data_IF_497826385758
#
_entry.id   IF_497826385758
#
_cell.length_a   1.000
_cell.length_b   1.000
_cell.length_c   1.000
_cell.angle_alpha   90.00
_cell.angle_beta   90.00
_cell.angle_gamma   90.00
#
_symmetry.space_group_name_H-M   'P 1'
#
loop_
_entity.id
_entity.type
_entity.pdbx_description
1 polymer ?
#
# COMPACT_ATOMS: atom_id res chain seq x y z
N UNK A 1 4.67 23.47 -5.68
CA UNK A 1 5.56 22.26 -6.51
C UNK A 1 4.37 21.85 -7.50
N UNK A 2 4.59 21.43 -8.78
CA UNK A 2 3.94 20.92 -9.65
C UNK A 2 3.29 19.36 -9.92
N UNK A 3 2.54 19.18 -9.62
CA UNK A 3 2.05 17.42 -9.80
C UNK A 3 2.22 17.31 -11.01
N UNK A 4 2.77 16.50 -11.18
CA UNK A 4 3.71 15.42 -12.71
C UNK A 4 2.15 14.03 -12.98
N UNK A 5 1.09 14.62 -13.28
CA UNK A 5 -0.34 14.06 -13.64
C UNK A 5 0.37 12.31 -14.16
N UNK A 6 0.95 12.53 -14.93
CA UNK A 6 1.51 11.15 -15.82
C UNK A 6 2.32 9.94 -14.96
N UNK A 7 2.79 10.72 -13.97
CA UNK A 7 3.78 9.93 -12.86
C UNK A 7 2.76 9.37 -12.00
N UNK A 8 1.42 10.29 -11.08
CA UNK A 8 0.21 10.06 -10.40
C UNK A 8 -0.75 8.75 -10.98
N UNK A 9 -0.62 8.64 -12.45
CA UNK A 9 -1.66 7.92 -13.20
C UNK A 9 -0.69 6.44 -13.17
N UNK A 10 0.66 6.55 -13.20
CA UNK A 10 1.33 5.15 -13.32
C UNK A 10 1.95 4.86 -11.91
N UNK A 11 1.58 5.61 -11.17
CA UNK A 11 1.47 5.51 -9.45
C UNK A 11 0.12 4.40 -8.72
N UNK A 12 -0.59 4.73 -9.06
CA UNK A 12 -2.37 4.58 -9.28
C UNK A 12 -2.19 2.98 -9.71
N UNK A 13 -1.71 3.24 -10.78
CA UNK A 13 -1.84 2.13 -11.68
C UNK A 13 -1.03 0.83 -10.95
N UNK A 14 0.12 1.42 -10.58
CA UNK A 14 1.31 0.32 -10.71
C UNK A 14 0.27 -0.35 -8.99
N UNK A 15 -0.08 0.32 -7.90
CA UNK A 15 -1.35 0.25 -6.66
C UNK A 15 -2.07 -0.94 -7.08
N UNK A 16 -3.14 -0.65 -8.09
CA UNK A 16 -3.92 -1.45 -8.06
C UNK A 16 -3.71 -2.85 -8.79
N UNK A 17 -2.49 -2.63 -9.70
CA UNK A 17 -1.74 -4.48 -10.05
C UNK A 17 -1.64 -4.85 -9.01
N UNK A 18 -0.68 -4.31 -8.16
CA UNK A 18 -0.16 -4.93 -6.88
C UNK A 18 -1.16 -5.33 -5.56
N UNK A 19 -2.29 -4.28 -5.92
CA UNK A 19 -3.27 -5.10 -4.71
C UNK A 19 -3.80 -6.30 -4.81
N UNK A 20 -4.60 -6.47 -6.77
CA UNK A 20 -5.03 -7.49 -7.38
C UNK A 20 -3.84 -8.65 -7.47
N UNK A 21 -2.68 -8.05 -7.83
CA UNK A 21 -1.61 -9.56 -7.71
C UNK A 21 -1.75 -10.02 -6.23
N UNK A 22 -1.75 -9.15 -5.06
CA UNK A 22 -1.66 -10.04 -3.65
C UNK A 22 -3.07 -10.52 -3.11
N UNK A 23 -4.31 -10.36 -3.70
CA UNK A 23 -5.58 -10.67 -3.77
C UNK A 23 -4.93 -12.35 -4.39
N UNK A 24 -4.75 -12.52 -5.65
CA UNK A 24 -4.73 -13.68 -6.39
C UNK A 24 -4.08 -14.86 -5.06
N UNK A 25 -2.54 -13.91 -4.71
CA UNK A 25 -1.34 -14.58 -4.13
C UNK A 25 -1.96 -15.14 -2.81
N UNK A 26 -2.88 -14.52 -2.23
CA UNK A 26 -3.83 -14.89 -1.05
C UNK A 26 -4.53 -16.59 -1.43
N UNK A 27 -5.41 -16.23 -2.62
CA UNK A 27 -6.04 -17.18 -2.71
C UNK A 27 -5.27 -18.38 -3.39
N UNK A 28 -4.44 -18.22 -3.60
CA UNK A 28 -3.42 -19.26 -4.51
C UNK A 28 -2.71 -19.96 -2.94
N UNK A 29 -2.01 -19.40 -2.18
CA UNK A 29 -1.64 -19.96 -0.60
C UNK A 29 -2.77 -20.41 -0.17
N UNK A 30 -3.92 -19.78 -0.05
CA UNK A 30 -5.54 -20.86 0.57
C UNK A 30 -5.38 -22.27 -0.05
N UNK A 31 -5.48 -22.65 -1.41
CA UNK A 31 -5.69 -23.93 -2.08
C UNK A 31 -4.10 -24.94 -1.52
N UNK A 32 -3.21 -23.99 -1.37
CA UNK A 32 -1.91 -24.40 -1.49
C UNK A 32 -1.95 -25.30 0.59
N UNK A 33 -2.26 -24.32 0.81
CA UNK A 33 -3.01 -24.31 2.75
C UNK A 33 -3.49 -26.14 2.58
N UNK A 34 -4.58 -26.04 1.77
CA UNK A 34 -5.60 -27.23 2.25
C UNK A 34 -4.84 -28.65 1.89
N UNK A 35 -3.92 -28.71 1.06
CA UNK A 35 -3.23 -29.80 0.54
C UNK A 35 -2.07 -30.18 1.94
N UNK A 36 -1.49 -29.37 2.85
CA UNK A 36 -0.86 -29.54 4.01
C UNK A 36 -1.39 -29.33 4.87
N UNK A 37 -2.56 -29.18 5.54
CA UNK A 37 -3.62 -29.52 6.62
C UNK A 37 -3.21 -28.13 7.38
N UNK A 38 -2.53 -27.12 7.26
CA UNK A 38 -2.05 -25.92 7.90
C UNK A 38 -3.42 -24.78 7.55
N UNK A 39 -2.96 -23.86 8.28
CA UNK A 39 -3.84 -22.64 9.19
C UNK A 39 -4.28 -21.40 7.97
N UNK A 40 -4.66 -20.71 8.36
CA UNK A 40 -5.13 -19.01 7.70
C UNK A 40 -4.39 -18.46 7.26
N UNK A 41 -3.14 -18.50 7.51
CA UNK A 41 -2.00 -17.52 6.66
C UNK A 41 -2.53 -16.61 5.24
N UNK A 42 -3.34 -17.54 4.44
CA UNK A 42 -3.99 -16.71 3.46
C UNK A 42 -4.96 -15.35 3.47
N UNK A 43 -5.07 -15.09 4.11
CA UNK A 43 -5.27 -14.01 4.70
C UNK A 43 -4.68 -12.49 5.42
N UNK A 44 -3.47 -13.16 5.20
CA UNK A 44 -2.51 -11.50 5.45
C UNK A 44 -2.36 -10.88 3.74
N UNK A 45 -1.79 -11.66 3.22
CA UNK A 45 -1.61 -11.03 1.42
C UNK A 45 -3.09 -10.44 1.29
N UNK A 46 -4.32 -10.58 1.66
CA UNK A 46 -5.76 -10.14 1.25
C UNK A 46 -5.72 -8.90 1.99
N UNK A 47 -5.15 -8.92 3.71
CA UNK A 47 -5.39 -7.72 4.18
C UNK A 47 -4.71 -6.67 3.48
N UNK A 48 -3.19 -7.14 3.00
CA UNK A 48 -2.08 -6.04 2.68
C UNK A 48 -3.04 -6.11 1.49
N UNK A 49 -3.28 -6.15 0.58
CA UNK A 49 -4.54 -5.31 -0.40
C UNK A 49 -5.12 -4.23 0.12
N UNK A 50 -6.01 -4.74 1.14
CA UNK A 50 -6.78 -4.17 1.67
C UNK A 50 -6.04 -2.63 2.21
N UNK A 51 -4.12 -2.63 3.04
CA UNK A 51 -3.91 -1.65 3.32
C UNK A 51 -3.50 -0.62 1.80
N UNK A 52 -2.86 -1.73 0.47
CA UNK A 52 -2.39 -0.49 -0.35
C UNK A 52 -3.57 0.07 -0.78
N UNK A 53 -5.13 -0.17 -0.78
CA UNK A 53 -6.30 0.55 -1.07
C UNK A 53 -6.24 2.30 -0.11
N UNK A 54 -5.90 0.96 1.02
CA UNK A 54 -6.14 2.53 2.10
C UNK A 54 -5.19 3.59 1.54
N UNK A 55 -3.86 3.46 1.92
CA UNK A 55 -2.52 3.62 1.03
C UNK A 55 -3.14 4.83 -0.28
N UNK A 56 -3.58 4.09 -1.06
CA UNK A 56 -3.68 4.69 -2.12
C UNK A 56 -4.53 6.04 -2.22
N UNK A 57 -5.82 5.58 -1.67
CA UNK A 57 -6.63 7.31 -0.90
C UNK A 57 -6.33 7.77 -0.16
N UNK A 58 -5.28 7.50 0.81
CA UNK A 58 -4.42 8.92 1.59
C UNK A 58 -3.74 9.35 0.53
N UNK A 59 -2.91 8.94 -0.54
CA UNK A 59 -2.41 9.35 -1.71
C UNK A 59 -3.06 10.55 -2.37
N UNK A 60 -4.21 10.26 -2.85
CA UNK A 60 -5.01 10.39 -3.60
C UNK A 60 -5.31 11.80 -2.89
N UNK A 61 -6.05 11.76 -1.57
CA UNK A 61 -6.31 13.06 -0.44
C UNK A 61 -4.48 14.07 -0.92
N UNK A 62 -4.04 13.57 -0.27
CA UNK A 62 -2.89 14.32 -0.09
C UNK A 62 -2.52 14.96 -2.21
N UNK A 63 -2.42 13.98 -2.60
CA UNK A 63 -2.42 15.03 -4.03
C UNK A 63 -3.56 15.89 -4.61
N UNK A 64 -5.01 15.74 -4.07
CA UNK A 64 -5.53 16.14 -4.57
C UNK A 64 -5.76 18.21 -3.28
N UNK A 65 -5.63 17.73 -2.10
CA UNK A 65 -5.51 18.47 -1.44
C UNK A 65 -4.60 19.65 -0.32
N UNK A 66 -3.82 18.68 -0.42
CA UNK A 66 -2.09 19.68 -0.32
C UNK A 66 -1.47 20.00 -1.54
N UNK A 67 -0.92 19.43 -2.49
CA UNK A 67 -0.08 19.86 -3.79
C UNK A 67 -0.78 21.41 -4.30
N UNK A 68 -1.89 20.87 -4.78
CA UNK A 68 -2.42 22.39 -4.71
C UNK A 68 -2.21 23.52 -4.24
N UNK A 69 -2.54 23.26 -3.26
CA UNK A 69 -2.19 24.38 -2.10
C UNK A 69 -1.04 24.97 -1.94
N UNK A 70 0.20 23.74 -2.26
CA UNK A 70 1.19 24.45 -2.21
C UNK A 70 1.96 24.65 -3.06
N UNK A 71 1.54 24.61 -4.29
CA UNK A 71 1.67 25.28 -5.30
C UNK A 71 1.05 26.43 -5.86
N UNK A 72 0.42 26.87 -4.90
CA UNK A 72 0.01 28.61 -4.47
C UNK A 72 -0.04 29.49 -3.17
N UNK A 73 0.65 28.62 -2.13
CA UNK A 73 1.17 29.00 -0.99
C UNK A 73 1.40 29.93 -0.78
N UNK A 74 1.00 31.23 0.03
CA UNK A 74 1.78 32.33 0.66
C UNK A 74 2.86 32.22 2.37
N UNK A 75 3.71 32.82 2.20
CA UNK A 75 4.31 32.90 3.21
C UNK A 75 4.14 32.11 4.51
N UNK A 76 2.83 32.61 5.02
CA UNK A 76 2.11 32.43 6.22
C UNK A 76 1.87 31.14 5.97
N UNK A 77 0.68 30.47 5.23
CA UNK A 77 0.06 28.69 4.66
C UNK A 77 1.39 27.80 4.72
N UNK A 78 2.30 28.33 4.03
CA UNK A 78 3.58 27.41 3.66
C UNK A 78 3.96 26.56 4.35
N UNK A 79 4.12 26.51 5.55
CA UNK A 79 4.58 25.52 6.63
C UNK A 79 3.65 24.74 7.16
N UNK A 80 2.44 25.05 7.50
CA UNK A 80 1.45 24.15 8.16
C UNK A 80 1.54 23.23 7.15
N UNK A 81 1.05 23.85 5.62
CA UNK A 81 0.48 22.83 4.75
C UNK A 81 1.86 21.61 4.31
N UNK A 82 3.11 21.95 4.42
CA UNK A 82 4.22 21.04 3.98
C UNK A 82 4.20 20.50 5.60
N UNK A 83 3.98 20.59 6.60
CA UNK A 83 3.78 19.60 7.60
C UNK A 83 2.71 18.60 7.32
N UNK A 84 1.63 18.99 6.76
CA UNK A 84 0.54 18.21 7.01
C UNK A 84 0.83 17.07 6.12
N UNK A 85 1.34 17.68 4.59
CA UNK A 85 1.62 16.74 3.58
C UNK A 85 2.71 15.66 3.78
N UNK A 86 3.98 15.88 4.44
CA UNK A 86 4.85 15.31 4.77
C UNK A 86 4.04 14.33 6.36
N UNK A 87 3.18 14.59 6.94
CA UNK A 87 2.76 13.38 7.95
C UNK A 87 1.71 12.32 7.33
N UNK A 88 0.81 13.19 6.29
CA UNK A 88 0.74 11.81 5.22
C UNK A 88 1.35 10.74 4.29
N UNK A 89 2.55 11.67 4.25
CA UNK A 89 3.70 10.89 3.75
C UNK A 89 3.95 9.56 4.26
N UNK A 90 4.42 10.19 5.72
CA UNK A 90 4.60 9.11 6.46
C UNK A 90 3.62 7.52 6.65
N UNK A 91 2.43 8.42 6.87
CA UNK A 91 1.68 7.33 6.59
C UNK A 91 1.43 6.25 5.40
N UNK A 92 1.66 7.08 4.44
CA UNK A 92 2.11 6.30 3.37
C UNK A 92 2.86 5.01 3.33
N UNK A 93 4.13 5.24 4.13
CA UNK A 93 5.55 4.69 3.72
C UNK A 93 5.47 3.57 5.16
N UNK A 94 4.24 3.85 6.45
CA UNK A 94 4.03 2.84 7.14
C UNK A 94 3.15 1.76 6.48
N UNK A 95 1.95 2.07 5.42
CA UNK A 95 1.41 1.19 5.08
C UNK A 95 1.76 0.59 3.90
N UNK A 96 2.51 1.03 3.03
CA UNK A 96 3.90 0.19 2.49
C UNK A 96 4.46 -0.41 2.88
N UNK A 97 5.30 -0.62 3.75
CA UNK A 97 5.97 -1.41 4.52
C UNK A 97 4.98 -2.18 5.30
N UNK A 98 3.89 -2.04 5.62
CA UNK A 98 2.98 -3.19 6.49
C UNK A 98 2.41 -3.94 5.54
N UNK A 99 2.16 -4.02 4.13
CA UNK A 99 1.41 -4.15 3.31
C UNK A 99 2.55 -4.99 2.88
N UNK A 100 3.68 -4.83 2.34
CA UNK A 100 4.48 -5.68 1.83
C UNK A 100 5.48 -6.69 3.15
N UNK A 101 5.55 -6.42 4.19
CA UNK A 101 5.55 -6.99 5.12
C UNK A 101 5.55 -8.20 5.40
N UNK A 102 3.04 -8.25 5.96
CA UNK A 102 2.69 -8.91 5.66
C UNK A 102 2.54 -10.37 4.25
N UNK A 103 2.94 -9.85 3.10
CA UNK A 103 3.12 -10.51 2.05
C UNK A 103 4.25 -11.19 1.93
N UNK A 104 5.33 -10.56 2.41
CA UNK A 104 6.46 -11.41 2.59
C UNK A 104 6.60 -12.64 3.86
N UNK A 105 6.02 -12.32 4.60
CA UNK A 105 5.51 -13.33 6.52
C UNK A 105 5.27 -14.47 5.17
N UNK A 106 4.28 -14.68 4.95
CA UNK A 106 3.31 -15.16 4.35
C UNK A 106 4.09 -16.11 3.08
N UNK A 107 4.83 -16.06 2.45
CA UNK A 107 6.05 -16.85 1.71
C UNK A 107 6.84 -17.60 2.41
N UNK A 108 7.64 -16.61 3.63
CA UNK A 108 8.10 -17.13 4.40
C UNK A 108 7.67 -19.06 5.48
N UNK A 109 6.68 -18.64 5.78
CA UNK A 109 5.40 -19.28 6.80
C UNK A 109 5.29 -20.55 5.55
N UNK A 110 4.81 -19.98 4.55
CA UNK A 110 4.38 -20.98 3.44
C UNK A 110 5.20 -22.12 3.88
N UNK A 111 6.92 -21.18 2.74
CA UNK A 111 7.74 -22.21 2.55
C UNK A 111 8.51 -23.08 4.08
N UNK A 112 8.68 -22.40 5.30
CA UNK A 112 9.05 -23.45 6.20
C UNK A 112 7.90 -24.52 6.69
N UNK A 113 6.73 -24.11 6.71
CA UNK A 113 5.72 -25.58 6.85
C UNK A 113 5.42 -26.85 5.45
N UNK A 114 5.36 -26.37 4.24
CA UNK A 114 6.18 -27.15 2.77
C UNK A 114 7.08 -28.11 2.84
N UNK A 115 8.43 -27.09 3.87
CA UNK A 115 9.23 -28.14 3.40
C UNK A 115 9.86 -29.09 5.02
N UNK A 116 9.10 -28.85 5.80
CA UNK A 116 9.07 -29.78 7.32
C UNK A 116 8.06 -30.77 7.19
#
# INVERSE_FOLDING_TARGET
MKVHIPSEILFTVAILVLAVSLVIYGLIIKRLLTLIKRGSIWLLPIISAGILILQLLIHSYRMVFYFPRLGTAGRFDFFPLIVGSFSLGRWEAIFFLLAGLFSVLVGLLYYQWSTR
#
